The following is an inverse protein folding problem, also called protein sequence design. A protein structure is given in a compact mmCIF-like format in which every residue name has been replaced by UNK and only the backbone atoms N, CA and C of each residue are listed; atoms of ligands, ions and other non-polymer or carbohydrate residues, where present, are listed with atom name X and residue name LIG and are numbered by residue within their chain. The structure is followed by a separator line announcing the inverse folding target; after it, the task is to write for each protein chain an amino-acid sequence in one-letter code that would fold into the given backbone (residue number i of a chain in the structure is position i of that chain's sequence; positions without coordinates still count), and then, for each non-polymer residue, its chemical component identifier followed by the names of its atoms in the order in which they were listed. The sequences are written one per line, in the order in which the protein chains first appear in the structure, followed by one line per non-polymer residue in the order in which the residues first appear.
data_IF_015360535989
#
_entry.id   IF_015360535989
#
_cell.length_a   1.000
_cell.length_b   1.000
_cell.length_c   1.000
_cell.angle_alpha   90.00
_cell.angle_beta   90.00
_cell.angle_gamma   90.00
#
_symmetry.space_group_name_H-M   'P 1'
#
loop_
_entity.id
_entity.type
_entity.pdbx_description
1 polymer ?
#
# COMPACT_ATOMS: atom_id res chain seq x y z
N UNK A 1 -19.71 5.45 4.34
CA UNK A 1 -19.12 4.94 5.18
C UNK A 1 -18.13 3.47 4.13
N UNK A 2 -17.44 3.85 3.21
CA UNK A 2 -16.83 3.08 2.59
C UNK A 2 -16.09 1.84 3.11
N UNK A 3 -15.86 0.82 3.29
CA UNK A 3 -14.63 0.45 3.71
C UNK A 3 -13.38 0.18 3.02
N UNK A 4 -12.25 1.13 3.76
CA UNK A 4 -10.83 1.11 2.59
C UNK A 4 -10.43 -0.46 2.48
N UNK A 5 -10.56 -1.07 1.25
CA UNK A 5 -10.42 -2.49 0.63
C UNK A 5 -11.47 -3.63 1.02
N UNK A 6 -12.21 -4.15 0.35
CA UNK A 6 -12.12 -5.34 0.59
C UNK A 6 -10.92 -6.22 1.10
N UNK A 7 -11.16 -6.23 2.52
CA UNK A 7 -9.75 -7.31 2.77
C UNK A 7 -9.74 -8.00 1.83
N UNK A 8 -8.45 -7.76 1.33
CA UNK A 8 -7.68 -8.82 0.04
C UNK A 8 -8.33 -10.18 -0.08
N UNK A 9 -8.35 -10.60 1.50
CA UNK A 9 -9.46 -11.73 1.30
C UNK A 9 -10.15 -11.39 1.79
N UNK A 10 -11.50 -11.36 1.48
CA UNK A 10 -12.96 -11.42 1.95
C UNK A 10 -13.28 -12.80 2.34
N UNK A 11 -12.59 -13.27 2.67
CA UNK A 11 -13.31 -14.35 3.62
C UNK A 11 -13.61 -13.65 5.28
N UNK A 12 -14.98 -13.41 5.31
CA UNK A 12 -15.78 -13.42 6.30
C UNK A 12 -14.60 -13.77 7.38
N UNK A 13 -13.84 -13.50 7.77
CA UNK A 13 -13.05 -14.13 9.17
C UNK A 13 -13.92 -14.06 10.16
N UNK A 14 -14.23 -15.30 10.90
CA UNK A 14 -14.83 -15.47 12.20
C UNK A 14 -13.78 -14.32 13.19
N UNK A 15 -14.57 -14.33 14.03
CA UNK A 15 -13.77 -13.11 14.83
C UNK A 15 -12.98 -13.47 16.02
N UNK A 16 -11.77 -14.55 15.31
CA UNK A 16 -10.74 -15.72 16.35
C UNK A 16 -9.19 -14.67 16.38
N UNK A 17 -9.29 -13.31 16.73
CA UNK A 17 -8.25 -12.87 16.72
C UNK A 17 -7.49 -13.21 18.23
N UNK A 18 -6.70 -13.83 18.10
CA UNK A 18 -6.01 -13.92 19.32
C UNK A 18 -4.99 -13.08 19.96
N UNK A 19 -4.90 -12.82 20.99
CA UNK A 19 -4.03 -11.84 21.94
C UNK A 19 -2.45 -12.76 21.35
N UNK A 20 -1.23 -11.95 21.02
CA UNK A 20 -0.19 -12.52 20.61
C UNK A 20 1.25 -11.74 21.59
N UNK A 21 2.31 -12.42 21.36
CA UNK A 21 3.31 -11.24 22.20
C UNK A 21 4.07 -11.11 20.97
N UNK A 22 4.60 -10.03 20.81
CA UNK A 22 5.68 -9.53 19.68
C UNK A 22 6.89 -10.29 19.77
N UNK A 23 7.24 -11.04 20.87
CA UNK A 23 8.58 -11.60 21.73
C UNK A 23 8.77 -12.70 20.33
N UNK A 24 7.49 -13.78 19.75
CA UNK A 24 7.55 -14.76 19.18
C UNK A 24 7.84 -14.68 18.00
N UNK A 25 8.22 -13.10 17.17
CA UNK A 25 8.62 -12.99 16.16
C UNK A 25 10.06 -12.67 15.42
N UNK A 26 10.33 -12.62 14.26
CA UNK A 26 12.21 -12.93 14.36
C UNK A 26 12.26 -11.19 14.45
N UNK A 27 13.64 -11.17 15.09
CA UNK A 27 14.38 -9.58 15.42
C UNK A 27 13.75 -8.63 14.50
N UNK A 28 13.76 -8.77 13.40
CA UNK A 28 13.43 -7.92 12.05
C UNK A 28 11.99 -7.26 11.83
N UNK A 29 11.32 -8.39 12.28
CA UNK A 29 10.02 -8.56 12.44
C UNK A 29 9.61 -7.52 13.32
N UNK A 30 10.06 -8.01 15.13
CA UNK A 30 9.92 -7.04 15.87
C UNK A 30 10.27 -5.43 15.44
N UNK A 31 11.15 -5.28 14.86
CA UNK A 31 11.59 -3.84 14.62
C UNK A 31 10.62 -3.47 13.59
N UNK A 32 9.92 -4.12 12.67
CA UNK A 32 9.07 -3.50 11.56
C UNK A 32 8.23 -3.15 12.06
N UNK A 33 7.33 -4.07 13.08
CA UNK A 33 6.01 -4.17 13.62
C UNK A 33 6.21 -2.58 14.56
N UNK A 34 6.83 -2.62 15.23
CA UNK A 34 7.45 -1.43 16.10
C UNK A 34 7.55 -0.25 15.56
N UNK A 35 7.86 -0.20 14.78
CA UNK A 35 8.04 0.96 14.02
C UNK A 35 7.21 1.55 12.69
N UNK A 36 5.99 0.36 12.44
CA UNK A 36 5.24 0.74 11.34
C UNK A 36 4.11 1.69 12.19
N UNK A 37 3.63 2.06 12.74
CA UNK A 37 3.14 3.04 13.75
C UNK A 37 3.26 4.62 12.72
N UNK A 38 4.71 4.38 13.40
CA UNK A 38 5.53 5.66 12.89
C UNK A 38 5.65 5.98 11.50
N UNK A 39 6.25 5.28 10.98
CA UNK A 39 6.83 5.25 9.71
C UNK A 39 5.90 5.90 8.52
N UNK A 40 3.94 5.24 8.97
CA UNK A 40 2.80 5.56 8.43
C UNK A 40 2.80 6.63 8.95
N UNK A 41 2.77 7.25 10.29
CA UNK A 41 2.39 9.24 10.38
C UNK A 41 3.25 9.38 9.35
N UNK A 42 4.64 9.00 9.28
CA UNK A 42 5.04 10.33 8.79
C UNK A 42 5.34 9.96 7.39
N UNK A 43 4.31 9.15 6.52
CA UNK A 43 3.83 8.88 5.10
C UNK A 43 2.85 9.80 5.14
N UNK A 44 1.50 9.76 5.98
CA UNK A 44 0.89 10.71 5.84
C UNK A 44 0.87 12.32 6.27
N UNK A 45 1.89 12.26 6.68
CA UNK A 45 2.46 13.86 6.97
C UNK A 45 3.41 14.58 5.10
N UNK A 46 3.72 13.24 5.01
CA UNK A 46 4.57 13.54 3.59
C UNK A 46 3.17 13.60 2.62
N UNK A 47 2.06 12.77 1.93
CA UNK A 47 1.16 12.90 1.41
C UNK A 47 0.66 13.88 1.75
N UNK A 48 0.42 14.88 2.91
CA UNK A 48 -0.64 15.58 3.23
C UNK A 48 0.33 16.99 2.44
N UNK A 49 2.10 16.48 2.43
CA UNK A 49 2.73 18.11 2.10
C UNK A 49 2.57 18.09 0.25
N UNK A 50 2.38 16.52 -0.35
CA UNK A 50 2.12 16.40 -1.40
C UNK A 50 1.19 16.94 -2.53
N UNK A 51 -0.21 16.70 -1.75
CA UNK A 51 -1.13 17.04 -2.18
C UNK A 51 -1.94 18.55 -1.68
N UNK A 52 -0.91 19.17 -0.94
CA UNK A 52 -0.65 20.80 -0.69
C UNK A 52 0.10 20.96 -1.97
N UNK A 53 1.30 20.51 -2.56
CA UNK A 53 1.91 21.04 -3.21
C UNK A 53 0.87 20.85 -4.87
N UNK A 54 0.19 19.84 -5.09
CA UNK A 54 -0.28 19.23 -6.18
C UNK A 54 -1.74 20.67 -6.13
N UNK A 55 -2.69 21.03 -5.53
CA UNK A 55 -3.39 21.55 -5.61
C UNK A 55 -3.19 23.24 -5.66
N UNK A 56 -1.70 23.54 -5.37
CA UNK A 56 -1.49 24.71 -5.26
C UNK A 56 -0.52 24.97 -7.16
N UNK A 57 -0.82 23.82 -7.85
CA UNK A 57 0.26 23.53 -8.62
C UNK A 57 1.74 24.03 -9.01
N UNK A 58 2.33 23.48 -7.95
CA UNK A 58 3.88 23.60 -7.26
C UNK A 58 4.71 22.58 -8.06
N UNK A 59 3.64 21.26 -8.65
CA UNK A 59 4.39 20.03 -8.80
C UNK A 59 4.69 20.28 -11.14
N UNK A 60 5.85 19.17 -10.99
CA UNK A 60 5.97 19.33 -12.44
C UNK A 60 4.18 18.78 -12.94
N UNK A 61 4.22 19.35 -14.59
CA UNK A 61 3.20 18.60 -15.36
C UNK A 61 2.68 17.46 -15.46
N UNK A 62 4.15 16.57 -15.33
CA UNK A 62 4.00 14.93 -15.73
C UNK A 62 3.40 14.81 -14.02
N UNK A 63 3.99 14.88 -13.20
CA UNK A 63 3.73 14.17 -11.88
C UNK A 63 2.03 14.77 -11.70
N UNK A 64 1.87 15.71 -11.76
CA UNK A 64 0.34 16.43 -12.03
C UNK A 64 -0.54 15.95 -12.38
N UNK A 65 -0.92 15.47 -13.84
CA UNK A 65 -1.08 14.74 -14.31
C UNK A 65 -1.21 13.33 -14.18
N UNK A 66 -0.20 12.66 -13.47
CA UNK A 66 -0.20 11.27 -12.85
C UNK A 66 -0.94 10.91 -11.60
N UNK A 67 -1.31 12.26 -10.67
CA UNK A 67 -1.87 12.29 -9.40
C UNK A 67 -3.60 12.51 -9.78
N UNK A 68 -3.62 13.00 -10.95
CA UNK A 68 -5.24 13.80 -11.70
C UNK A 68 -5.18 12.61 -11.91
N UNK A 69 -4.98 11.77 -12.84
CA UNK A 69 -5.09 9.90 -13.35
C UNK A 69 -5.38 9.28 -11.65
N UNK A 70 -4.94 9.52 -11.13
CA UNK A 70 -5.03 8.59 -9.54
C UNK A 70 -6.24 8.99 -8.78
N UNK A 71 -6.56 10.20 -8.38
CA UNK A 71 -6.96 10.70 -7.70
C UNK A 71 -8.11 11.46 -8.04
N UNK A 72 -8.35 11.67 -9.08
CA UNK A 72 -8.98 12.52 -10.22
C UNK A 72 -9.45 13.74 -9.43
N UNK A 73 -10.40 14.06 -9.31
CA UNK A 73 -11.09 15.62 -8.58
C UNK A 73 -11.98 15.49 -7.33
N UNK A 74 -11.88 13.98 -6.63
CA UNK A 74 -11.90 13.46 -5.63
C UNK A 74 -9.97 14.02 -4.87
N UNK A 75 -10.13 15.07 -3.68
CA UNK A 75 -9.15 15.67 -3.33
C UNK A 75 -8.79 13.94 -1.66
N UNK A 76 -8.13 13.85 -2.32
CA UNK A 76 -6.72 12.66 -1.36
C UNK A 76 -6.59 13.49 0.08
N UNK A 77 -6.85 14.49 -0.05
CA UNK A 77 -6.36 15.30 1.56
C UNK A 77 -7.83 15.15 3.04
N UNK A 78 -9.06 15.22 2.07
CA UNK A 78 -9.98 14.79 3.01
C UNK A 78 -9.94 13.77 4.14
N UNK A 79 -9.20 12.56 3.92
CA UNK A 79 -9.14 11.41 4.98
C UNK A 79 -7.68 11.61 5.76
N UNK A 80 -7.07 12.65 5.75
CA UNK A 80 -5.64 12.18 6.89
C UNK A 80 -6.07 12.14 7.93
N UNK A 81 -5.41 11.33 8.81
CA UNK A 81 -5.52 11.49 10.01
C UNK A 81 -4.05 11.34 10.90
N UNK A 82 -4.35 11.59 12.60
CA UNK A 82 -2.94 12.32 12.96
C UNK A 82 -2.28 10.77 13.41
N UNK A 83 -2.11 9.65 12.47
CA UNK A 83 -1.51 8.81 12.40
C UNK A 83 -3.01 7.16 12.80
N UNK A 84 -2.03 6.06 12.54
CA UNK A 84 -2.70 4.93 12.57
C UNK A 84 -3.02 4.38 14.02
N UNK A 85 -4.43 3.91 14.23
CA UNK A 85 -4.57 2.71 15.62
C UNK A 85 -4.67 1.59 15.34
N UNK A 86 -5.08 1.64 14.29
CA UNK A 86 -5.14 -0.30 13.70
C UNK A 86 -4.32 -0.69 12.49
N UNK A 87 -3.06 -1.19 12.22
CA UNK A 87 -2.61 -1.54 11.01
C UNK A 87 -2.76 -3.17 11.13
N UNK A 88 -3.27 -3.95 9.75
CA UNK A 88 -3.36 -5.35 9.77
C UNK A 88 -1.78 -5.59 8.63
N UNK A 89 -1.52 -6.92 8.72
CA UNK A 89 -0.11 -7.13 8.06
C UNK A 89 -0.61 -9.02 7.86
N UNK A 90 0.17 -9.27 6.60
CA UNK A 90 0.09 -10.57 5.94
C UNK A 90 1.72 -10.75 6.75
N UNK A 91 2.09 -11.34 7.40
CA UNK A 91 3.55 -12.16 7.94
C UNK A 91 3.61 -13.34 7.19
N UNK A 92 5.19 -13.92 6.47
CA UNK A 92 5.62 -14.69 6.37
C UNK A 92 7.07 -14.22 7.20
N UNK A 93 8.23 -16.16 7.07
CA UNK A 93 8.91 -15.75 7.58
C UNK A 93 10.38 -14.48 7.86
N UNK A 94 10.34 -13.93 6.65
CA UNK A 94 11.05 -12.70 6.25
C UNK A 94 10.38 -11.70 6.55
N UNK A 95 9.35 -11.84 5.87
CA UNK A 95 8.35 -10.15 5.21
C UNK A 95 7.37 -10.18 6.20
N UNK A 96 6.83 -8.54 5.91
CA UNK A 96 5.64 -8.09 6.75
C UNK A 96 5.15 -7.02 5.56
N UNK A 97 4.29 -7.25 5.48
CA UNK A 97 3.40 -6.64 3.99
C UNK A 97 1.58 -6.37 4.87
N UNK A 98 1.81 -4.89 4.95
CA UNK A 98 0.49 -4.12 5.09
C UNK A 98 -0.87 -4.44 4.22
N UNK A 99 -2.04 -4.98 4.69
CA UNK A 99 -2.73 -5.60 4.31
C UNK A 99 -4.27 -4.70 4.25
N UNK A 100 -4.39 -3.24 5.16
CA UNK A 100 -5.57 -2.81 5.95
C UNK A 100 -5.12 -2.55 7.04
N UNK A 101 -5.75 -1.43 6.98
CA UNK A 101 -5.34 0.20 8.42
C UNK A 101 -7.38 0.53 8.31
N UNK A 102 -7.26 1.38 9.71
CA UNK A 102 -8.05 1.94 10.08
C UNK A 102 -8.04 3.48 9.34
N UNK A 103 -6.98 3.12 9.03
CA UNK A 103 -6.12 4.91 8.64
C UNK A 103 -6.46 4.84 6.93
N UNK A 104 -7.40 5.70 6.07
CA UNK A 104 -7.18 5.70 5.25
C UNK A 104 -6.17 6.21 3.99
N UNK A 105 -5.59 6.79 4.62
CA UNK A 105 -3.84 6.93 3.66
C UNK A 105 -3.02 5.84 3.88
N UNK A 106 -3.16 5.09 4.83
CA UNK A 106 -2.73 3.60 4.96
C UNK A 106 -3.77 2.50 3.70
N UNK A 107 -5.06 2.43 3.83
CA UNK A 107 -5.81 1.40 3.76
C UNK A 107 -6.04 2.15 2.36
N UNK A 108 -5.57 2.92 1.24
CA UNK A 108 -5.88 2.88 0.24
C UNK A 108 -4.46 2.70 -1.13
N UNK A 109 -5.04 1.76 -2.07
CA UNK A 109 -3.75 1.28 -2.40
C UNK A 109 -3.49 2.35 -3.62
N UNK A 110 -4.09 3.61 -4.03
CA UNK A 110 -3.77 4.51 -4.48
C UNK A 110 -2.32 5.29 -3.94
N UNK A 111 -1.95 5.23 -2.99
CA UNK A 111 -0.75 5.75 -2.06
C UNK A 111 -0.17 4.52 -1.82
N UNK A 112 -0.06 3.52 -2.04
CA UNK A 112 0.89 2.22 -2.36
C UNK A 112 1.63 2.52 -3.83
N UNK A 113 0.75 2.58 -4.97
CA UNK A 113 1.01 2.78 -5.77
C UNK A 113 2.10 4.10 -6.43
N UNK A 114 1.37 5.39 -5.55
CA UNK A 114 2.23 6.70 -5.20
C UNK A 114 4.05 6.56 -4.38
N UNK A 115 3.67 5.56 -3.82
CA UNK A 115 5.48 4.85 -2.76
C UNK A 115 5.77 4.39 -3.77
N UNK A 116 5.55 3.70 -4.94
CA UNK A 116 6.40 2.99 -6.02
C UNK A 116 6.58 3.78 -6.91
N UNK A 117 5.97 4.58 -7.52
CA UNK A 117 6.16 5.15 -8.38
C UNK A 117 7.17 6.07 -8.89
N UNK A 118 8.23 5.06 -9.74
CA UNK A 118 9.98 5.87 -9.47
C UNK A 118 10.70 7.22 -9.73
N UNK A 119 9.22 8.03 -10.75
CA UNK A 119 9.52 9.34 -10.74
C UNK A 119 9.47 10.42 -9.58
N UNK A 120 8.84 9.66 -8.58
CA UNK A 120 8.61 10.24 -7.53
C UNK A 120 9.82 10.03 -6.41
N UNK A 121 10.95 9.20 -6.80
CA UNK A 121 11.39 8.92 -5.96
C UNK A 121 12.48 9.75 -4.83
N UNK A 122 12.68 10.71 -6.33
CA UNK A 122 13.63 12.08 -5.62
C UNK A 122 12.82 13.03 -4.68
N UNK A 123 11.54 12.79 -5.19
CA UNK A 123 10.44 14.09 -3.94
C UNK A 123 10.27 13.03 -2.08
N UNK A 124 10.07 11.46 -1.90
CA UNK A 124 9.82 10.94 -1.43
C UNK A 124 11.10 10.60 -0.59
N UNK A 125 12.19 10.44 -1.03
CA UNK A 125 13.55 10.32 -0.21
C UNK A 125 14.03 11.22 0.68
N UNK A 126 13.48 12.77 0.14
CA UNK A 126 14.35 14.34 1.15
C UNK A 126 13.19 14.07 2.28
N UNK A 127 11.73 13.81 1.45
CA UNK A 127 10.90 14.30 2.66
C UNK A 127 10.62 13.46 3.49
N UNK A 128 10.71 11.78 3.24
CA UNK A 128 10.67 10.75 4.72
C UNK A 128 12.02 10.37 5.44
N UNK A 129 13.12 10.72 4.69
CA UNK A 129 14.56 10.63 4.85
C UNK A 129 14.33 8.96 4.20
N UNK A 130 15.68 8.78 3.50
CA UNK A 130 15.76 7.42 2.60
C UNK A 130 15.57 5.68 3.03
N UNK A 131 16.32 5.85 4.64
CA UNK A 131 16.02 5.02 5.11
C UNK A 131 14.55 4.77 5.76
N UNK A 132 13.74 5.54 6.10
CA UNK A 132 11.94 5.43 6.78
C UNK A 132 11.35 4.88 5.11
N UNK A 133 11.96 5.72 4.12
CA UNK A 133 11.05 5.59 2.54
C UNK A 133 11.32 4.00 2.35
N UNK A 134 13.00 3.56 1.90
CA UNK A 134 12.95 2.15 2.03
C UNK A 134 12.12 0.98 2.64
N UNK A 135 12.38 1.33 4.50
CA UNK A 135 11.47 0.91 5.01
C UNK A 135 9.89 0.68 4.71
N UNK A 136 9.50 2.07 4.59
CA UNK A 136 7.74 1.73 3.88
C UNK A 136 7.70 0.93 3.15
N UNK A 137 8.71 1.26 2.09
CA UNK A 137 8.00 0.55 0.66
C UNK A 137 8.44 -1.03 0.95
N UNK A 138 9.49 -1.34 1.59
CA UNK A 138 9.59 -2.57 2.22
C UNK A 138 7.77 -3.74 2.75
N UNK A 139 7.06 -2.02 3.52
CA UNK A 139 6.14 -2.82 4.55
C UNK A 139 4.70 -2.68 3.33
N UNK A 140 4.65 -2.29 2.46
CA UNK A 140 3.71 -1.88 1.63
C UNK A 140 4.08 -3.02 0.33
N UNK A 141 2.66 -3.75 -0.01
CA UNK A 141 2.62 -4.05 -1.17
C UNK A 141 2.85 -3.57 -2.43
N UNK A 142 3.66 -4.20 -3.27
CA UNK A 142 4.43 -3.74 -4.85
C UNK A 142 2.77 -3.18 -5.10
N UNK A 143 2.60 -1.81 -5.51
CA UNK A 143 1.27 -1.67 -6.36
C UNK A 143 1.49 -1.10 -7.89
N UNK A 144 0.65 -0.69 -8.92
CA UNK A 144 0.91 0.17 -9.71
C UNK A 144 -0.45 0.33 -10.43
N UNK A 145 -0.26 1.89 -11.09
CA UNK A 145 -1.56 1.66 -12.14
C UNK A 145 -1.90 1.19 -13.24
N UNK A 146 -2.95 0.99 -13.12
CA UNK A 146 -3.36 0.70 -14.52
C UNK A 146 -3.98 1.33 -15.46
N UNK A 147 -2.89 1.81 -16.54
CA UNK A 147 -3.01 3.12 -17.70
C UNK A 147 -3.14 2.42 -18.87
N UNK A 148 -3.90 2.56 -19.99
CA UNK A 148 -4.20 2.16 -21.15
C UNK A 148 -3.04 2.85 -22.09
N UNK A 149 -2.27 3.31 -21.72
CA UNK A 149 -1.33 3.90 -21.87
C UNK A 149 0.09 3.05 -22.45
N UNK A 150 0.29 2.87 -23.95
CA UNK A 150 1.22 2.27 -24.51
C UNK A 150 2.76 2.75 -24.13
N UNK A 151 3.26 1.95 -23.63
CA UNK A 151 5.11 1.62 -22.89
C UNK A 151 5.63 2.57 -24.05
N UNK A 152 6.55 2.79 -23.74
CA UNK A 152 7.92 3.22 -25.26
C UNK A 152 7.93 2.17 -25.42
N UNK A 153 8.85 1.60 -26.79
CA UNK A 153 9.38 0.97 -26.70
C UNK A 153 10.67 0.33 -26.10
N UNK A 154 11.03 -0.95 -25.75
CA UNK A 154 12.18 -1.25 -24.69
C UNK A 154 11.34 -0.78 -23.42
N UNK A 155 10.72 -0.44 -23.07
CA UNK A 155 10.32 -0.07 -21.42
C UNK A 155 9.24 -1.45 -20.85
N UNK A 156 9.68 -1.57 -19.83
CA UNK A 156 8.93 -2.56 -18.84
C UNK A 156 8.03 -1.85 -17.71
N UNK A 157 7.61 -2.97 -17.48
CA UNK A 157 6.37 -2.07 -16.08
C UNK A 157 7.44 -2.77 -14.52
N UNK A 158 8.08 -1.55 -14.28
CA UNK A 158 8.88 -2.26 -12.75
C UNK A 158 8.83 -2.86 -11.91
N UNK A 159 8.94 -3.77 -11.40
CA UNK A 159 8.63 -4.94 -10.42
C UNK A 159 8.09 -6.49 -11.31
N UNK A 160 7.61 -5.80 -12.37
CA UNK A 160 6.90 -6.97 -13.03
C UNK A 160 7.75 -7.28 -14.36
N UNK A 161 8.79 -6.48 -14.70
CA UNK A 161 9.81 -7.19 -15.27
C UNK A 161 8.80 -7.69 -17.05
N UNK A 162 7.31 -7.08 -17.66
CA UNK A 162 6.91 -7.17 -18.70
C UNK A 162 6.20 -5.63 -19.15
N UNK A 163 6.45 -5.87 -20.52
CA UNK A 163 6.21 -4.68 -21.70
C UNK A 163 4.95 -3.84 -21.77
N UNK A 164 3.96 -5.13 -21.09
CA UNK A 164 2.71 -4.15 -20.90
C UNK A 164 1.81 -5.62 -20.06
N UNK A 165 0.55 -4.51 -19.71
CA UNK A 165 -0.19 -5.70 -19.15
C UNK A 165 -1.09 -7.04 -19.98
N UNK A 166 -1.02 -7.41 -21.14
CA UNK A 166 -1.14 -8.67 -21.93
C UNK A 166 -0.31 -9.78 -21.07
N UNK A 167 0.89 -9.33 -20.85
CA UNK A 167 1.69 -10.33 -20.38
C UNK A 167 1.73 -10.59 -18.54
N UNK A 168 0.52 -10.04 -18.07
CA UNK A 168 0.41 -10.13 -16.32
C UNK A 168 0.23 -11.67 -16.26
N UNK A 169 -0.33 -12.63 -17.29
CA UNK A 169 -1.03 -14.02 -16.95
C UNK A 169 0.45 -14.90 -16.58
N UNK A 170 1.90 -14.27 -17.35
CA UNK A 170 3.08 -14.88 -16.89
C UNK A 170 3.48 -14.99 -15.63
N UNK A 171 3.11 -13.48 -14.79
CA UNK A 171 3.52 -13.35 -13.55
C UNK A 171 2.64 -14.00 -12.83
N UNK A 172 1.63 -15.02 -12.75
CA UNK A 172 0.60 -15.34 -12.49
C UNK A 172 1.13 -16.64 -12.33
N UNK A 173 1.36 -17.24 -13.77
CA UNK A 173 1.65 -18.57 -13.88
C UNK A 173 3.12 -19.22 -13.04
N UNK A 174 3.82 -17.97 -12.84
CA UNK A 174 4.92 -18.01 -11.29
C UNK A 174 4.54 -18.32 -9.96
N UNK A 175 3.26 -18.03 -10.27
CA UNK A 175 2.65 -18.12 -8.67
C UNK A 175 2.11 -16.77 -8.10
N UNK A 176 2.74 -16.08 -8.67
CA UNK A 176 2.72 -14.55 -8.11
C UNK A 176 0.56 -14.38 -8.28
N UNK A 177 0.18 -13.20 -6.85
CA UNK A 177 -1.30 -13.54 -6.87
C UNK A 177 -1.29 -11.67 -7.10
N UNK A 178 -2.58 -11.60 -7.86
CA UNK A 178 -2.84 -9.84 -8.06
C UNK A 178 -4.55 -9.85 -7.92
N UNK A 179 -4.44 -8.50 -7.08
CA UNK A 179 -5.95 -8.02 -7.10
C UNK A 179 -6.04 -6.91 -8.19
N UNK A 180 -6.61 -6.51 -8.68
CA UNK A 180 -7.31 -5.31 -9.59
C UNK A 180 -8.10 -4.33 -8.33
N UNK A 181 -7.64 -3.30 -7.97
CA UNK A 181 -8.61 -2.83 -6.95
C UNK A 181 -9.22 -1.15 -7.87
N UNK A 182 -10.79 -1.76 -7.99
CA UNK A 182 -11.13 -0.08 -8.88
C UNK A 182 -11.74 0.90 -8.26
N UNK A 183 -10.83 1.88 -8.51
CA UNK A 183 -11.04 3.03 -8.48
C UNK A 183 -13.11 3.79 -7.96
N UNK A 184 -13.26 3.62 -8.66
CA UNK A 184 -14.64 4.21 -8.40
C UNK A 184 -15.70 3.38 -7.67
N UNK A 185 -15.68 2.41 -7.78
CA UNK A 185 -16.42 1.34 -6.50
C UNK A 185 -15.76 1.02 -5.25
N UNK A 186 -14.40 1.20 -4.99
CA UNK A 186 -13.50 1.08 -4.20
C UNK A 186 -13.47 -0.59 -4.03
N UNK A 187 -14.09 -1.48 -4.93
CA UNK A 187 -14.23 -2.84 -4.98
C UNK A 187 -12.87 -3.53 -5.41
N UNK A 188 -12.34 -5.03 -5.17
CA UNK A 188 -11.40 -5.43 -5.05
C UNK A 188 -11.64 -6.88 -6.46
N UNK A 189 -10.86 -6.93 -6.93
CA UNK A 189 -11.07 -8.30 -7.91
C UNK A 189 -9.85 -9.22 -7.72
N UNK A 190 -10.03 -10.36 -7.57
CA UNK A 190 -8.45 -11.05 -8.10
C UNK A 190 -8.07 -11.67 -9.37
N UNK A 191 -7.00 -11.11 -9.94
CA UNK A 191 -6.90 -11.46 -11.38
C UNK A 191 -6.37 -12.89 -11.74
N UNK A 192 -7.29 -13.29 -12.38
CA UNK A 192 -6.81 -14.33 -12.68
C UNK A 192 -6.42 -14.95 -13.89
N UNK A 193 -5.22 -15.91 -14.30
CA UNK A 193 -4.70 -16.24 -15.03
C UNK A 193 -4.79 -15.05 -17.05
N UNK A 194 -6.26 -15.50 -17.05
CA UNK A 194 -6.61 -15.46 -18.60
C UNK A 194 -7.35 -14.19 -18.58
N UNK A 195 -6.99 -13.10 -17.90
CA UNK A 195 -7.89 -11.61 -18.03
C UNK A 195 -6.71 -10.48 -17.82
N UNK A 196 -6.46 -9.56 -18.98
CA UNK A 196 -5.66 -8.09 -18.81
C UNK A 196 -6.28 -7.41 -17.92
N UNK A 197 -6.24 -6.98 -16.80
CA UNK A 197 -6.47 -6.11 -16.11
C UNK A 197 -7.16 -4.81 -17.00
N UNK A 198 -8.51 -4.04 -16.60
CA UNK A 198 -9.10 -3.11 -17.23
C UNK A 198 -8.79 -1.80 -16.54
N UNK A 199 -8.61 -1.11 -17.34
CA UNK A 199 -7.84 0.20 -17.18
C UNK A 199 -8.89 1.24 -15.94
N UNK A 200 -7.91 2.11 -15.37
CA UNK A 200 -8.76 2.51 -14.32
C UNK A 200 -9.16 2.33 -12.76
N UNK A 201 -7.87 1.11 -12.35
CA UNK A 201 -7.72 0.60 -11.48
C UNK A 201 -6.30 0.44 -10.68
N UNK A 202 -5.67 0.39 -9.78
CA UNK A 202 -4.63 0.26 -9.26
C UNK A 202 -4.25 -1.75 -8.88
N UNK A 203 -3.50 -1.76 -9.63
CA UNK A 203 -3.09 -3.74 -9.22
C UNK A 203 -2.00 -4.06 -8.51
N UNK A 204 -2.46 -4.98 -7.27
CA UNK A 204 -1.90 -5.06 -6.10
C UNK A 204 -1.47 -6.38 -6.35
N UNK A 205 -0.03 -6.49 -5.84
CA UNK A 205 0.47 -7.68 -5.63
C UNK A 205 0.01 -8.19 -4.21
N UNK A 206 -0.35 -9.54 -4.24
CA UNK A 206 -0.73 -9.86 -2.83
C UNK A 206 0.10 -11.35 -2.45
N UNK A 207 0.86 -10.71 -1.31
CA UNK A 207 2.14 -11.21 -0.39
C UNK A 207 1.07 -12.31 -0.42
N UNK A 208 2.09 -13.86 -0.14
CA UNK A 208 1.64 -14.87 0.08
C UNK A 208 1.27 -15.20 1.96
N UNK A 209 0.39 -15.61 2.13
CA UNK A 209 0.14 -15.05 4.16
C UNK A 209 0.62 -16.39 4.17
N UNK A 210 1.63 -16.60 5.64
CA UNK A 210 1.47 -17.52 5.86
C UNK A 210 0.98 -17.19 7.79
N UNK A 211 0.63 -15.94 7.74
CA UNK A 211 -0.30 -15.06 9.37
C UNK A 211 -0.48 -14.14 8.94
N UNK A 212 -2.31 -13.63 9.72
CA UNK A 212 -2.32 -12.05 9.81
C UNK A 212 -2.33 -11.83 11.29
N UNK A 213 -1.77 -10.29 11.10
CA UNK A 213 -1.67 -10.16 11.95
C UNK A 213 -2.24 -8.79 12.22
N UNK A 214 -2.59 -8.42 13.57
CA UNK A 214 -3.00 -6.87 13.79
C UNK A 214 -2.66 -6.23 14.71
N UNK A 215 -1.47 -4.96 14.36
CA UNK A 215 -1.33 -4.46 15.35
C UNK A 215 -2.12 -3.30 15.84
N UNK A 216 -2.44 -2.79 17.07
CA UNK A 216 -2.83 -1.44 17.56
C UNK A 216 -1.64 -0.78 18.17
N UNK A 217 -1.95 0.74 17.75
CA UNK A 217 -1.09 1.42 18.30
C UNK A 217 -1.88 2.72 18.79
N UNK A 218 -0.78 3.30 19.81
CA UNK A 218 -1.19 4.41 20.57
C UNK A 218 -0.21 5.71 20.23
N UNK A 219 -1.24 6.54 20.31
CA UNK A 219 0.06 8.08 20.02
C UNK A 219 -0.17 8.55 21.51
N UNK A 220 0.94 9.12 21.87
CA UNK A 220 1.56 9.80 23.19
C UNK A 220 2.02 11.41 22.50
N UNK A 221 2.37 11.85 23.04
CA UNK A 221 2.70 13.22 22.93
C UNK A 221 4.14 13.56 22.34
N UNK A 222 4.66 12.15 22.06
CA UNK A 222 6.00 12.64 21.22
C UNK A 222 5.92 11.19 20.41
N UNK A 223 5.73 10.43 20.43
CA UNK A 223 6.02 8.91 20.08
C UNK A 223 4.66 8.19 19.73
N UNK A 224 4.65 7.53 18.70
CA UNK A 224 3.53 6.00 18.30
C UNK A 224 4.19 4.87 18.44
N UNK A 225 3.20 4.08 19.05
CA UNK A 225 3.84 2.65 20.19
C UNK A 225 3.09 1.78 19.71
N UNK A 226 3.51 0.59 20.00
CA UNK A 226 2.61 -0.62 19.63
C UNK A 226 2.10 -0.55 20.75
N UNK A 227 0.42 -0.59 21.22
CA UNK A 227 -0.53 -1.30 22.43
C UNK A 227 -0.69 -2.72 22.55
N UNK A 228 -1.01 -3.46 21.27
CA UNK A 228 -1.35 -4.82 21.24
C UNK A 228 -0.95 -5.42 20.08
N UNK A 229 -0.30 -5.93 19.77
CA UNK A 229 -0.05 -7.46 18.95
C UNK A 229 -1.83 -8.42 18.99
N UNK A 230 -2.16 -8.32 17.92
CA UNK A 230 -2.99 -9.74 17.50
C UNK A 230 -2.81 -11.16 16.31
N UNK A 231 -2.97 -12.26 16.81
CA UNK A 231 -2.74 -12.41 15.02
C UNK A 231 -4.12 -13.56 15.36
N UNK A 232 -4.50 -13.89 13.57
CA UNK A 232 -5.67 -14.26 13.34
C UNK A 232 -5.10 -16.15 12.97
N UNK A 233 -5.66 -17.11 13.84
CA UNK A 233 -5.15 -18.74 13.80
C UNK A 233 -6.20 -19.07 12.89
#
# INVERSE_FOLDING_TARGET
MISPLPSISAESAPNNWAPTTIEDFSTSQKHRIRSAGFQFALLDTALRDLFNRWKKNRLSPTTAATLDNLFGAESAAAALSDGPTAIEFHSNEDSLKVIGSDQPSIADPRHWALLHLPGLRSWWTPVLRSTHFESLRALVPNAWTVEDAKLPPGSVIVGLDIPDWSHLPRCIATGRRFVLWERVSGSAVEIQAVSAPQSGGVLIEVPACAQRLKANYVKTDSRIELKQLQIHR
#
